data_IF_861690179622
#
_entry.id   IF_861690179622
#
_cell.length_a   1.000
_cell.length_b   1.000
_cell.length_c   1.000
_cell.angle_alpha   90.00
_cell.angle_beta   90.00
_cell.angle_gamma   90.00
#
_symmetry.space_group_name_H-M   'P 1'
#
loop_
_entity.id
_entity.type
_entity.pdbx_description
1 polymer ?
#
# COMPACT_ATOMS: atom_id res chain seq x y z
N UNK A 1 -1.67 14.17 -12.64
CA UNK A 1 -2.04 14.06 -11.58
C UNK A 1 -3.78 13.80 -11.14
N UNK A 2 -4.06 14.63 -11.76
CA UNK A 2 -6.02 14.19 -11.37
C UNK A 2 -6.75 13.28 -11.96
N UNK A 3 -5.76 12.32 -12.92
CA UNK A 3 -6.20 11.40 -13.67
C UNK A 3 -5.57 9.86 -13.04
N UNK A 4 -5.08 9.87 -11.27
CA UNK A 4 -4.38 8.58 -11.08
C UNK A 4 -5.34 7.63 -10.39
N UNK A 5 -6.96 8.01 -10.27
CA UNK A 5 -7.48 7.04 -9.89
C UNK A 5 -7.69 5.73 -11.19
N UNK A 6 -7.51 6.39 -11.88
CA UNK A 6 -7.61 5.32 -13.35
C UNK A 6 -6.45 4.55 -12.96
N UNK A 7 -5.70 4.33 -12.31
CA UNK A 7 -4.14 3.18 -11.91
C UNK A 7 -5.44 2.33 -10.92
N UNK A 8 -6.21 2.77 -10.09
CA UNK A 8 -6.91 1.73 -9.29
C UNK A 8 -7.90 1.05 -9.80
N UNK A 9 -8.43 1.37 -10.62
CA UNK A 9 -9.81 1.47 -11.30
C UNK A 9 -9.67 -0.09 -12.51
N UNK A 10 -8.43 0.64 -13.13
CA UNK A 10 -7.77 -0.58 -14.13
C UNK A 10 -7.08 -1.69 -13.52
N UNK A 11 -6.81 -1.33 -12.06
CA UNK A 11 -6.12 -2.62 -11.83
C UNK A 11 -6.95 -3.67 -10.71
N UNK A 12 -8.23 -3.36 -10.36
CA UNK A 12 -9.25 -3.86 -9.84
C UNK A 12 -10.23 -4.61 -11.06
N UNK A 13 -10.31 -3.67 -12.22
CA UNK A 13 -11.04 -4.08 -13.23
C UNK A 13 -9.84 -5.49 -14.22
N UNK A 14 -8.85 -5.77 -13.88
CA UNK A 14 -7.62 -6.44 -14.09
C UNK A 14 -8.40 -7.89 -13.14
N UNK A 15 -8.41 -7.35 -12.13
CA UNK A 15 -8.58 -8.66 -11.34
C UNK A 15 -10.20 -9.33 -11.09
N UNK A 16 -10.99 -8.46 -11.77
CA UNK A 16 -12.52 -8.67 -11.98
C UNK A 16 -12.54 -9.39 -13.47
N UNK A 17 -11.32 -9.10 -14.60
CA UNK A 17 -11.43 -10.08 -15.70
C UNK A 17 -11.17 -11.57 -15.51
N UNK A 18 -9.92 -11.26 -14.50
CA UNK A 18 -9.36 -12.65 -14.40
C UNK A 18 -10.06 -13.43 -13.38
N UNK A 19 -11.01 -12.98 -12.78
CA UNK A 19 -12.01 -13.90 -12.17
C UNK A 19 -12.99 -14.20 -12.71
N UNK A 20 -13.64 -13.15 -13.70
CA UNK A 20 -14.50 -13.66 -14.50
C UNK A 20 -14.14 -14.80 -15.60
N UNK A 21 -13.36 -14.49 -16.24
CA UNK A 21 -12.62 -15.61 -17.27
C UNK A 21 -12.29 -16.64 -16.92
N UNK A 22 -12.81 -17.18 -15.25
CA UNK A 22 -12.53 -18.50 -14.64
C UNK A 22 -10.84 -18.37 -14.19
N UNK A 23 -9.61 -17.72 -14.34
CA UNK A 23 -8.38 -17.61 -14.44
C UNK A 23 -8.06 -18.10 -12.72
N UNK A 24 -8.73 -17.41 -12.19
CA UNK A 24 -8.26 -17.44 -10.94
C UNK A 24 -9.86 -17.08 -9.99
N UNK A 25 -10.29 -16.80 -8.40
CA UNK A 25 -10.94 -16.64 -7.76
C UNK A 25 -10.70 -15.54 -6.64
N UNK A 26 -11.27 -14.82 -6.18
CA UNK A 26 -11.54 -14.11 -5.02
C UNK A 26 -11.10 -14.81 -3.42
N UNK A 27 -10.75 -16.11 -3.78
CA UNK A 27 -10.25 -17.37 -2.73
C UNK A 27 -9.09 -17.40 -2.89
N UNK A 28 -8.22 -17.36 -3.89
CA UNK A 28 -7.17 -17.74 -4.60
C UNK A 28 -6.32 -16.33 -5.09
N UNK A 29 -7.13 -14.98 -5.48
CA UNK A 29 -6.33 -14.12 -6.19
C UNK A 29 -5.49 -12.96 -5.11
N UNK A 30 -4.11 -13.70 -4.82
CA UNK A 30 -2.96 -12.84 -4.70
C UNK A 30 -3.05 -11.37 -5.21
N UNK A 31 -2.17 -10.36 -4.31
CA UNK A 31 -1.46 -9.40 -5.12
C UNK A 31 -0.42 -9.08 -4.41
N UNK A 32 0.64 -7.90 -5.11
CA UNK A 32 1.65 -7.40 -4.33
C UNK A 32 2.41 -6.27 -4.70
N UNK A 33 2.84 -5.05 -4.10
CA UNK A 33 3.13 -4.01 -4.48
C UNK A 33 4.39 -3.43 -3.69
N UNK A 34 4.96 -2.80 -4.32
CA UNK A 34 5.81 -1.80 -3.28
C UNK A 34 6.20 -0.65 -3.39
N UNK A 35 6.55 -0.01 -2.42
CA UNK A 35 6.73 1.67 -2.37
C UNK A 35 5.53 2.11 -2.92
N UNK A 36 5.39 3.01 -3.95
CA UNK A 36 4.32 3.62 -4.80
C UNK A 36 3.48 2.45 -5.15
N UNK A 37 3.99 1.10 -5.38
CA UNK A 37 3.10 -0.04 -5.70
C UNK A 37 2.33 -0.32 -4.86
N UNK A 38 2.94 -0.36 -3.00
CA UNK A 38 1.99 -0.45 -2.40
C UNK A 38 1.16 0.20 -1.54
N UNK A 39 1.57 1.72 -2.16
CA UNK A 39 0.03 2.66 -2.48
C UNK A 39 -1.18 2.40 -2.98
N UNK A 40 -0.50 1.56 -4.36
CA UNK A 40 -1.76 1.00 -4.99
C UNK A 40 -2.02 0.08 -4.60
N UNK A 41 -1.57 -1.39 -3.43
CA UNK A 41 -2.35 -2.15 -2.79
C UNK A 41 -2.83 -1.70 -1.71
N UNK A 42 -2.70 -0.57 -0.90
CA UNK A 42 -3.36 -0.11 -0.22
C UNK A 42 -4.81 0.54 -0.42
N UNK A 43 -4.67 1.44 -1.53
CA UNK A 43 -5.55 1.82 -2.70
C UNK A 43 -6.78 0.67 -3.06
N UNK A 44 -6.39 -0.25 -3.53
CA UNK A 44 -7.24 -0.97 -4.27
C UNK A 44 -7.68 -2.26 -3.24
N UNK A 45 -7.01 -2.34 -1.79
CA UNK A 45 -7.99 -3.20 -0.99
C UNK A 45 -8.88 -2.22 -0.23
N UNK A 46 -8.92 -1.10 -0.18
CA UNK A 46 -9.96 -0.35 0.64
C UNK A 46 -11.32 -0.33 -0.21
N UNK A 47 -10.87 -0.02 -2.07
CA UNK A 47 -11.82 0.04 -3.16
C UNK A 47 -12.36 -1.13 -2.66
N UNK A 48 -11.48 -1.89 -3.12
CA UNK A 48 -12.50 -3.74 -3.67
C UNK A 48 -11.94 -4.88 -2.76
N UNK A 49 -12.37 -4.67 -0.90
CA UNK A 49 -11.66 -5.54 0.03
C UNK A 49 -12.10 -7.45 -0.37
N UNK A 50 -12.92 -7.95 -0.96
CA UNK A 50 -13.54 -8.92 -1.45
C UNK A 50 -12.75 -9.32 -2.45
N UNK A 51 -12.50 -8.66 -3.09
CA UNK A 51 -11.78 -9.08 -4.07
C UNK A 51 -10.65 -9.93 -4.19
N UNK A 52 -9.67 -9.43 -2.86
CA UNK A 52 -8.40 -10.22 -3.14
C UNK A 52 -8.60 -11.45 -1.48
N UNK A 53 -7.87 -12.16 -1.95
CA UNK A 53 -7.62 -13.43 -0.86
C UNK A 53 -6.14 -13.12 -0.08
N UNK A 54 -5.43 -12.57 -0.47
CA UNK A 54 -4.29 -12.20 -0.34
C UNK A 54 -3.55 -10.86 -0.63
N UNK A 55 -3.33 -10.09 -0.15
CA UNK A 55 -2.10 -8.66 -0.23
C UNK A 55 -0.53 -8.75 0.39
N UNK A 56 0.16 -8.11 -0.44
CA UNK A 56 1.84 -8.23 -0.25
C UNK A 56 2.21 -7.02 -0.06
N UNK A 57 2.57 -6.45 0.87
CA UNK A 57 2.39 -4.78 0.81
C UNK A 57 3.66 -4.34 1.25
N UNK A 58 4.90 -4.35 0.28
CA UNK A 58 6.45 -3.97 1.32
C UNK A 58 6.72 -2.33 1.11
N UNK A 59 6.86 -1.89 2.12
CA UNK A 59 7.53 -0.94 1.89
C UNK A 59 7.09 0.43 1.37
N UNK A 60 5.51 0.22 2.22
CA UNK A 60 4.36 0.94 1.54
C UNK A 60 4.21 2.32 1.54
N UNK A 61 4.28 2.73 0.72
CA UNK A 61 4.09 4.47 0.65
C UNK A 61 2.04 4.61 0.93
N UNK A 62 1.71 4.62 2.13
CA UNK A 62 0.09 4.53 2.89
C UNK A 62 -0.53 5.74 3.03
N UNK A 63 0.42 6.35 3.95
CA UNK A 63 0.11 8.06 4.82
C UNK A 63 0.33 8.74 3.40
N UNK A 64 0.47 9.08 2.39
CA UNK A 64 0.13 10.07 1.69
C UNK A 64 0.71 11.48 1.75
N UNK A 65 -0.68 11.97 2.47
CA UNK A 65 -1.39 12.74 3.22
C UNK A 65 -0.04 13.42 4.57
N UNK A 66 0.16 13.11 4.76
CA UNK A 66 1.42 13.41 5.82
C UNK A 66 2.40 13.30 5.32
N UNK A 67 3.22 12.57 4.53
CA UNK A 67 4.62 12.82 3.80
C UNK A 67 4.47 13.34 2.33
N UNK A 68 3.29 14.09 1.83
CA UNK A 68 3.43 15.06 0.68
C UNK A 68 3.27 16.54 1.51
N UNK A 69 2.78 16.13 2.93
CA UNK A 69 2.65 17.83 3.57
C UNK A 69 3.69 18.26 4.35
N UNK A 70 4.95 17.23 4.54
CA UNK A 70 5.97 17.44 4.71
C UNK A 70 7.26 17.64 4.01
N UNK A 71 8.07 18.76 3.74
CA UNK A 71 8.49 19.19 2.91
C UNK A 71 10.03 18.70 3.54
N UNK A 72 10.15 18.43 4.82
CA UNK A 72 11.79 17.78 5.23
C UNK A 72 11.89 16.68 4.82
N UNK A 73 10.99 15.98 4.76
CA UNK A 73 10.86 14.47 4.11
C UNK A 73 11.98 14.24 2.94
N UNK A 74 12.81 13.22 3.07
CA UNK A 74 13.77 12.96 1.66
C UNK A 74 12.73 12.74 0.63
N UNK A 75 12.84 13.80 -0.58
CA UNK A 75 12.15 13.06 -1.72
C UNK A 75 10.39 14.05 -1.85
N UNK A 76 10.17 14.46 -0.67
CA UNK A 76 8.86 14.53 -0.67
C UNK A 76 8.72 16.19 -2.04
N UNK A 77 9.40 16.89 -2.00
CA UNK A 77 9.42 17.88 -3.22
C UNK A 77 9.59 17.42 -4.13
N UNK A 78 10.28 16.53 -4.46
CA UNK A 78 10.14 16.01 -6.17
C UNK A 78 9.27 15.25 -6.22
N UNK A 79 9.12 14.77 -5.44
CA UNK A 79 7.20 13.33 -5.39
C UNK A 79 5.74 14.76 -5.95
N UNK A 80 5.90 15.94 -5.01
CA UNK A 80 4.90 16.73 -5.94
C UNK A 80 5.11 17.05 -7.83
N UNK A 81 6.04 16.01 -8.40
CA UNK A 81 5.70 16.09 -9.92
C UNK A 81 4.82 14.91 -10.49
N UNK A 82 5.07 13.98 -8.99
CA UNK A 82 4.16 12.57 -9.59
C UNK A 82 2.68 12.81 -9.25
N UNK A 83 2.75 13.37 -7.29
CA UNK A 83 1.10 13.14 -6.75
C UNK A 83 0.56 14.48 -7.21
N UNK A 84 0.94 16.02 -7.38
CA UNK A 84 0.80 16.89 -6.90
C UNK A 84 1.46 17.75 -5.74
N UNK A 85 1.43 18.83 -5.97
CA UNK A 85 1.91 19.72 -4.85
C UNK A 85 0.67 19.90 -3.52
N UNK A 86 0.60 19.08 -2.72
CA UNK A 86 -0.92 19.26 -1.46
C UNK A 86 -0.97 20.88 -1.05
N UNK A 87 0.10 21.78 -1.51
CA UNK A 87 0.03 23.28 -1.13
C UNK A 87 -0.98 23.79 -1.99
N UNK A 88 -1.62 23.13 -3.00
CA UNK A 88 -2.68 23.25 -4.03
C UNK A 88 -3.92 22.57 -3.34
N UNK A 89 -5.00 23.38 -2.88
CA UNK A 89 -6.49 22.75 -2.44
C UNK A 89 -6.71 21.44 -3.30
N UNK A 90 -6.50 22.02 -4.61
CA UNK A 90 -6.95 20.85 -6.06
C UNK A 90 -6.26 19.42 -5.84
N UNK A 91 -4.84 19.44 -5.49
CA UNK A 91 -4.17 18.27 -5.93
C UNK A 91 -4.53 17.72 -4.07
N UNK A 92 -4.31 18.68 -3.15
CA UNK A 92 -4.55 17.95 -1.56
C UNK A 92 -5.94 17.21 -1.25
N UNK A 93 -7.05 17.47 -2.13
CA UNK A 93 -8.21 16.87 -1.64
C UNK A 93 -8.37 15.95 -2.91
N UNK A 94 -7.58 15.55 -4.44
CA UNK A 94 -7.77 15.03 -5.01
C UNK A 94 -6.87 13.71 -4.27
N UNK A 95 -5.36 13.55 -3.78
CA UNK A 95 -4.90 13.07 -3.04
C UNK A 95 -5.70 11.81 -1.58
N UNK A 96 -6.48 12.98 -1.24
CA UNK A 96 -6.90 12.61 0.17
C UNK A 96 -8.24 11.44 -0.44
N UNK A 97 -8.73 11.47 -1.49
CA UNK A 97 -9.68 10.70 -2.67
C UNK A 97 -9.15 9.17 -2.41
N UNK A 98 -7.56 8.86 -2.69
CA UNK A 98 -6.63 7.74 -2.70
C UNK A 98 -6.41 7.16 -1.94
N UNK A 99 -5.61 8.37 -1.02
CA UNK A 99 -4.83 8.47 0.30
C UNK A 99 -5.16 7.33 1.02
N UNK A 100 -4.09 5.56 1.10
CA UNK A 100 -4.51 4.57 1.80
C UNK A 100 -4.85 4.47 2.89
N UNK A 101 -4.18 5.33 4.34
CA UNK A 101 -4.61 6.10 5.56
C UNK A 101 -5.98 6.47 5.77
N UNK A 102 -6.56 8.02 4.97
CA UNK A 102 -7.11 8.42 5.28
C UNK A 102 -9.06 7.65 4.75
N UNK A 103 -8.38 6.19 4.16
CA UNK A 103 -9.66 5.76 3.54
C UNK A 103 -9.87 4.32 3.86
N UNK A 104 -8.99 4.47 5.05
CA UNK A 104 -9.50 2.67 5.83
C UNK A 104 -11.15 2.61 6.44
N UNK A 105 -11.89 1.98 6.14
CA UNK A 105 -13.28 1.82 6.88
C UNK A 105 -13.08 0.24 6.99
N UNK A 106 -14.10 0.15 8.60
CA UNK A 106 -14.79 -0.89 8.50
C UNK A 106 -15.50 -1.72 7.89
N UNK A 107 -14.47 -2.77 7.66
CA UNK A 107 -14.89 -4.23 6.38
C UNK A 107 -14.46 -5.30 6.51
N UNK A 108 -14.36 -6.41 5.95
CA UNK A 108 -13.46 -7.30 5.80
C UNK A 108 -12.77 -7.26 5.25
N UNK A 109 -11.02 -8.11 5.51
CA UNK A 109 -10.12 -7.26 4.90
C UNK A 109 -9.81 -8.68 3.96
N UNK A 110 -8.67 -8.89 3.10
CA UNK A 110 -8.14 -10.07 2.80
C UNK A 110 -7.12 -10.74 3.92
N UNK A 111 -6.23 -11.24 3.66
CA UNK A 111 -5.31 -11.56 4.30
C UNK A 111 -3.71 -10.68 4.08
N UNK A 112 -3.46 -10.01 4.70
CA UNK A 112 -2.02 -8.72 4.75
C UNK A 112 -0.98 -9.00 4.83
N UNK A 113 0.24 -8.89 4.39
CA UNK A 113 1.28 -9.28 4.73
C UNK A 113 2.21 -7.51 4.48
N UNK A 114 2.46 -6.92 5.45
CA UNK A 114 3.27 -6.04 5.25
C UNK A 114 4.70 -5.78 5.78
N UNK A 115 5.59 -5.56 4.94
CA UNK A 115 6.56 -5.46 5.37
C UNK A 115 7.22 -3.93 5.03
N UNK A 116 8.38 -3.52 6.22
CA UNK A 116 9.10 -2.85 6.22
C UNK A 116 10.52 -2.55 6.62
N UNK A 117 11.88 -1.76 6.74
CA UNK A 117 12.92 -1.36 6.97
C UNK A 117 13.11 0.20 7.70
N UNK A 118 13.63 -0.88 8.74
CA UNK A 118 13.96 0.25 9.81
C UNK A 118 14.56 2.02 9.54
N UNK A 119 15.85 1.37 8.27
CA UNK A 119 16.87 2.59 8.17
C UNK A 119 16.25 3.26 6.95
N UNK A 120 14.52 2.88 6.08
CA UNK A 120 14.41 3.49 5.34
C UNK A 120 14.11 5.04 4.61
N UNK A 121 15.17 5.28 4.02
CA UNK A 121 15.09 6.56 3.66
C UNK A 121 13.74 7.05 2.98
N UNK A 122 13.20 6.74 1.92
CA UNK A 122 12.34 7.16 1.34
C UNK A 122 10.86 6.90 1.72
N UNK A 123 10.39 5.82 2.19
CA UNK A 123 9.20 5.46 2.84
C UNK A 123 9.59 4.90 4.60
N UNK A 124 8.98 5.92 5.04
CA UNK A 124 9.68 5.59 6.68
C UNK A 124 8.82 4.83 7.36
N UNK A 125 9.41 3.75 8.07
CA UNK A 125 8.00 2.72 8.70
C UNK A 125 7.64 2.82 9.52
N UNK A 126 7.31 3.74 10.24
CA UNK A 126 5.91 4.26 11.34
C UNK A 126 4.83 4.72 10.16
N UNK A 127 4.95 4.21 9.08
CA UNK A 127 3.64 4.26 7.81
C UNK A 127 3.29 3.23 7.70
N UNK A 128 4.16 2.05 7.55
CA UNK A 128 3.81 0.42 7.51
C UNK A 128 3.05 0.09 9.10
N UNK A 129 3.99 0.91 10.02
CA UNK A 129 3.51 0.30 11.36
C UNK A 129 2.14 0.97 11.54
N UNK A 130 1.87 2.54 11.95
CA UNK A 130 0.39 3.42 11.54
C UNK A 130 -0.68 2.14 10.73
N UNK A 131 -0.34 2.23 9.39
CA UNK A 131 -1.18 1.36 8.39
C UNK A 131 -1.56 -0.01 9.49
N UNK A 132 -0.71 -0.88 9.35
CA UNK A 132 -0.90 -2.23 10.19
C UNK A 132 -2.02 -2.30 12.02
N UNK A 133 -1.56 -1.09 12.39
CA UNK A 133 -2.76 -1.21 13.04
C UNK A 133 -3.86 -0.63 12.95
N UNK A 134 -4.50 0.22 12.32
CA UNK A 134 -5.49 0.85 11.64
C UNK A 134 -6.13 -0.46 10.46
N UNK A 135 -5.45 -0.80 10.12
CA UNK A 135 -5.81 -2.36 9.18
C UNK A 135 -7.00 -3.27 10.35
N UNK A 136 -5.60 -3.56 11.53
CA UNK A 136 -6.71 -4.40 12.52
C UNK A 136 -7.62 -3.61 13.29
N UNK A 137 -7.88 -2.61 13.15
CA UNK A 137 -9.00 -2.04 14.19
C UNK A 137 -10.19 -1.28 13.43
N UNK A 138 -10.17 -1.93 12.15
CA UNK A 138 -10.92 -1.87 11.12
C UNK A 138 -11.18 -3.11 10.77
N UNK A 139 -10.75 -4.10 10.85
CA UNK A 139 -11.13 -5.24 10.46
C UNK A 139 -12.34 -6.43 11.54
N UNK A 140 -13.38 -6.61 10.48
CA UNK A 140 -14.72 -6.84 10.55
C UNK A 140 -14.60 -8.74 10.47
N UNK A 141 -13.31 -9.17 10.21
CA UNK A 141 -13.34 -10.90 10.37
C UNK A 141 -12.22 -11.16 10.48
N UNK A 142 -12.43 -12.33 12.38
CA UNK A 142 -11.41 -12.86 13.32
C UNK A 142 -10.68 -13.40 12.19
N UNK A 143 -10.23 -14.23 11.40
CA UNK A 143 -9.95 -14.77 10.31
C UNK A 143 -8.59 -14.73 9.77
N UNK A 144 -8.81 -13.09 9.47
CA UNK A 144 -7.93 -12.44 8.64
C UNK A 144 -6.42 -12.16 9.17
N UNK A 145 -5.53 -12.16 8.74
CA UNK A 145 -4.34 -11.81 9.67
C UNK A 145 -3.64 -10.90 8.64
N UNK A 146 -3.13 -10.18 9.71
CA UNK A 146 -2.92 -8.72 9.28
C UNK A 146 -1.24 -8.58 9.78
N UNK A 147 -0.64 -8.68 8.93
CA UNK A 147 1.20 -9.18 9.79
C UNK A 147 1.90 -7.93 9.21
N UNK A 148 3.10 -7.22 10.12
CA UNK A 148 4.01 -6.74 10.33
C UNK A 148 4.94 -7.28 10.30
N UNK A 149 5.93 -7.29 9.49
CA UNK A 149 7.99 -7.53 9.22
C UNK A 149 8.26 -6.71 9.13
N UNK A 150 9.14 -6.29 10.11
CA UNK A 150 10.16 -4.95 9.84
C UNK A 150 11.67 -5.74 10.34
N UNK A 151 12.13 -4.97 9.00
CA UNK A 151 13.96 -5.53 8.94
C UNK A 151 13.94 -4.55 9.48
N UNK A 152 15.10 -4.61 11.46
CA UNK A 152 15.67 -3.91 11.70
C UNK A 152 17.11 -3.35 11.44
N UNK A 153 17.75 -4.12 10.11
CA UNK A 153 18.91 -3.45 9.39
C UNK A 153 18.76 -3.03 7.81
N UNK A 154 17.14 -3.38 7.21
CA UNK A 154 17.32 -3.12 6.08
C UNK A 154 16.77 -1.35 5.30
N UNK A 155 16.92 -1.00 4.87
CA UNK A 155 16.58 0.58 3.56
C UNK A 155 15.65 0.27 3.09
N UNK A 156 15.31 0.89 2.08
CA UNK A 156 14.27 0.66 0.61
C UNK A 156 14.08 -0.48 0.07
N UNK A 157 15.44 -1.06 -0.13
CA UNK A 157 15.58 -1.90 -1.09
C UNK A 157 15.83 -3.38 -0.46
N UNK A 158 15.30 -3.36 0.58
CA UNK A 158 16.24 -4.79 1.47
C UNK A 158 17.94 -4.32 1.73
N UNK A 159 18.44 -5.36 2.17
CA UNK A 159 19.95 -5.17 2.59
C UNK A 159 20.94 -5.72 1.29
N UNK A 160 21.76 -5.65 2.01
CA UNK A 160 23.07 -5.75 0.88
C UNK A 160 23.48 -7.00 0.36
N UNK A 161 22.53 -8.41 1.23
CA UNK A 161 22.91 -9.47 0.63
C UNK A 161 21.79 -10.27 -0.10
N UNK A 162 22.94 -10.36 -0.94
CA UNK A 162 22.10 -10.92 -2.69
C UNK A 162 21.18 -12.04 -2.91
N UNK A 163 21.64 -12.77 -1.52
CA UNK A 163 20.27 -14.13 -1.83
C UNK A 163 19.40 -14.05 -0.36
N UNK A 164 19.50 -13.08 0.75
CA UNK A 164 18.23 -12.47 1.60
C UNK A 164 17.33 -12.51 1.34
N UNK A 165 16.76 -11.30 0.17
CA UNK A 165 15.42 -11.32 -1.02
C UNK A 165 14.91 -12.66 -1.90
N UNK A 166 15.69 -13.26 -1.81
CA UNK A 166 15.22 -15.23 -1.63
C UNK A 166 14.60 -15.77 -1.04
N UNK A 167 15.00 -15.53 0.20
CA UNK A 167 14.51 -15.83 1.83
C UNK A 167 13.28 -15.17 1.99
N UNK A 168 13.55 -13.99 1.74
CA UNK A 168 12.45 -12.95 1.87
C UNK A 168 10.93 -13.97 1.05
N UNK A 169 11.18 -13.93 0.31
CA UNK A 169 9.84 -14.30 -1.09
C UNK A 169 9.75 -16.40 -0.25
N UNK A 170 10.12 -17.38 -0.14
CA UNK A 170 10.59 -18.69 0.59
C UNK A 170 9.83 -18.59 1.47
#
# INVERSE_FOLDING_TARGET
YLNKMNTFYDFIDCGEYLCASGWTSPETLAISGRSAGGLLMGAVTNMAPDLFKCVVSGVPFVDLMVSMCDPSIPLTTGEWLEWGNPNCSKFYEYMKNYCPMQNIRKSRKPDILITAGLHDPRVAYWESAKYAVRMRESCENEEARILLKTDLSAGHFSTTDRYRKFKEVA
#
